data_IF_699455302414
#
_entry.id   IF_699455302414
#
_cell.length_a   1.000
_cell.length_b   1.000
_cell.length_c   1.000
_cell.angle_alpha   90.00
_cell.angle_beta   90.00
_cell.angle_gamma   90.00
#
_symmetry.space_group_name_H-M   'P 1'
#
loop_
_entity.id
_entity.type
_entity.pdbx_description
1 polymer ?
#
# COMPACT_ATOMS: atom_id res chain seq x y z
N UNK A 1 -14.09 21.44 5.77
CA UNK A 1 -13.65 20.97 5.02
C UNK A 1 -14.65 19.66 5.05
N UNK A 2 -15.66 19.56 4.47
CA UNK A 2 -16.48 18.14 4.68
C UNK A 2 -15.93 17.46 4.17
N UNK A 3 -15.58 16.55 5.95
CA UNK A 3 -15.06 15.07 5.85
C UNK A 3 -16.08 14.05 5.53
N UNK A 4 -16.03 13.58 3.57
CA UNK A 4 -16.86 12.37 3.28
C UNK A 4 -16.00 10.96 4.00
N UNK A 5 -17.17 10.60 4.90
CA UNK A 5 -17.13 9.53 5.31
C UNK A 5 -16.91 8.08 4.39
N UNK A 6 -17.32 8.10 3.21
CA UNK A 6 -17.37 7.10 2.41
C UNK A 6 -15.50 6.77 1.91
N UNK A 7 -15.24 8.25 1.45
CA UNK A 7 -13.52 8.33 0.45
C UNK A 7 -13.39 8.26 1.93
N UNK A 8 -13.27 8.72 3.04
CA UNK A 8 -12.48 7.91 4.18
C UNK A 8 -12.12 6.38 4.48
N UNK A 9 -13.00 5.88 4.40
CA UNK A 9 -13.36 4.42 4.22
C UNK A 9 -12.55 3.71 3.43
N UNK A 10 -13.10 4.50 2.11
CA UNK A 10 -12.56 4.05 0.70
C UNK A 10 -10.57 3.40 0.90
N UNK A 11 -10.19 5.01 1.51
CA UNK A 11 -8.92 5.38 1.77
C UNK A 11 -8.01 4.70 2.78
N UNK A 12 -8.99 4.14 3.84
CA UNK A 12 -8.58 3.30 5.35
C UNK A 12 -8.35 1.82 4.20
N UNK A 13 -9.35 1.35 3.44
CA UNK A 13 -9.28 0.02 2.76
C UNK A 13 -8.02 -0.19 2.14
N UNK A 14 -7.62 1.11 1.10
CA UNK A 14 -6.84 1.09 0.16
C UNK A 14 -5.65 0.89 0.87
N UNK A 15 -5.62 1.82 1.87
CA UNK A 15 -4.02 1.90 2.87
C UNK A 15 -3.46 0.52 3.70
N UNK A 16 -4.83 -0.56 4.03
CA UNK A 16 -4.62 -1.31 5.14
C UNK A 16 -4.10 -2.85 3.99
N UNK A 17 -4.42 -2.81 2.79
CA UNK A 17 -4.21 -3.87 1.91
C UNK A 17 -2.64 -3.42 1.17
N UNK A 18 -2.07 -2.26 0.87
CA UNK A 18 -1.12 -1.67 0.79
C UNK A 18 0.14 -1.97 1.60
N UNK A 19 -0.54 -1.52 2.49
CA UNK A 19 0.72 -1.96 3.56
C UNK A 19 1.18 -3.60 3.93
N UNK A 20 -0.09 -4.08 3.67
CA UNK A 20 -0.13 -5.59 3.96
C UNK A 20 0.69 -6.61 2.62
N UNK A 21 0.82 -6.12 1.50
CA UNK A 21 1.37 -6.39 0.42
C UNK A 21 2.78 -6.00 0.52
N UNK A 22 3.22 -4.64 1.06
CA UNK A 22 4.35 -4.08 1.51
C UNK A 22 4.56 -5.46 2.34
N UNK A 23 3.96 -5.95 3.52
CA UNK A 23 5.07 -6.49 4.54
C UNK A 23 5.12 -7.87 4.28
N UNK A 24 4.47 -8.60 3.43
CA UNK A 24 4.32 -9.65 2.59
C UNK A 24 5.46 -9.53 2.04
N UNK A 25 5.65 -8.56 1.02
CA UNK A 25 6.60 -8.70 -0.11
C UNK A 25 8.07 -9.08 0.96
N UNK A 26 8.10 -8.17 1.94
CA UNK A 26 9.71 -7.89 2.58
C UNK A 26 9.66 -9.62 3.31
N UNK A 27 8.66 -10.28 3.84
CA UNK A 27 8.58 -11.50 4.82
C UNK A 27 8.43 -12.42 3.81
N UNK A 28 8.21 -12.47 2.56
CA UNK A 28 8.51 -13.54 1.43
C UNK A 28 9.62 -13.77 1.03
N UNK A 29 10.28 -12.21 0.84
CA UNK A 29 11.72 -12.27 -0.22
C UNK A 29 12.70 -12.66 1.37
N UNK A 30 12.28 -12.44 2.39
CA UNK A 30 13.24 -12.69 3.58
C UNK A 30 13.25 -14.79 3.68
N UNK A 31 12.29 -15.43 3.38
CA UNK A 31 12.29 -16.57 2.92
C UNK A 31 13.10 -17.34 2.61
N UNK A 32 12.77 -16.35 0.65
CA UNK A 32 13.39 -17.11 -0.36
C UNK A 32 14.92 -16.80 -0.06
N UNK A 33 16.02 -16.13 0.78
CA UNK A 33 17.27 -15.88 1.59
C UNK A 33 17.30 -16.97 2.46
N UNK A 34 16.22 -17.91 3.06
CA UNK A 34 16.64 -18.57 3.67
C UNK A 34 15.94 -18.36 5.19
N UNK A 35 15.35 -17.16 5.69
CA UNK A 35 14.40 -17.33 6.97
C UNK A 35 12.90 -17.06 6.97
N UNK A 36 13.08 -18.13 7.70
CA UNK A 36 11.17 -19.07 7.51
C UNK A 36 10.75 -18.22 8.69
N UNK A 37 10.93 -17.71 9.53
CA UNK A 37 10.68 -16.94 10.68
C UNK A 37 9.13 -16.43 10.71
N UNK A 38 9.10 -15.51 9.84
CA UNK A 38 7.74 -14.79 9.44
C UNK A 38 6.86 -16.00 8.97
N UNK A 39 7.01 -16.72 8.04
CA UNK A 39 6.40 -18.16 7.84
C UNK A 39 5.62 -18.71 8.82
N UNK A 40 6.60 -18.95 9.42
CA UNK A 40 5.96 -19.83 11.31
C UNK A 40 5.58 -19.26 11.86
N UNK A 41 5.87 -17.91 12.31
CA UNK A 41 4.22 -16.73 13.08
C UNK A 41 3.12 -16.49 12.24
N UNK A 42 3.07 -16.77 11.39
CA UNK A 42 1.98 -16.84 10.27
C UNK A 42 1.53 -15.46 10.16
N UNK A 43 3.01 -14.54 9.53
CA UNK A 43 3.24 -12.91 9.22
C UNK A 43 3.02 -13.24 7.52
N UNK A 44 3.21 -14.03 6.51
CA UNK A 44 3.10 -14.45 5.27
C UNK A 44 1.53 -14.56 5.22
N UNK A 45 0.80 -13.46 5.08
CA UNK A 45 -0.46 -13.03 5.09
C UNK A 45 -1.27 -12.50 4.77
N UNK A 46 -2.18 -12.35 3.51
CA UNK A 46 -3.09 -11.52 2.74
C UNK A 46 -3.97 -11.48 3.77
N UNK A 47 -4.71 -11.73 5.21
CA UNK A 47 -5.62 -10.91 6.31
C UNK A 47 -4.45 -9.53 6.74
N UNK A 48 -5.12 -8.35 6.28
CA UNK A 48 -4.70 -7.57 6.73
C UNK A 48 -4.49 -7.15 8.28
N UNK A 49 -5.53 -7.65 9.14
CA UNK A 49 -5.97 -7.71 10.72
C UNK A 49 -4.14 -8.19 11.05
N UNK A 50 -3.89 -9.10 10.64
CA UNK A 50 -1.98 -9.61 11.50
C UNK A 50 -0.72 -8.48 11.59
N UNK A 51 -1.35 -7.77 10.26
CA UNK A 51 -0.53 -6.63 9.87
C UNK A 51 -0.67 -5.15 10.70
N UNK A 52 -2.02 -5.00 11.59
CA UNK A 52 -2.20 -3.82 11.81
C UNK A 52 -1.84 -3.51 13.10
N UNK A 53 -1.17 -2.32 13.33
CA UNK A 53 -0.51 -1.27 14.05
C UNK A 53 -1.87 -0.67 14.90
N UNK A 54 -2.27 -0.97 16.31
CA UNK A 54 -3.11 -0.16 16.40
C UNK A 54 -2.91 1.82 16.57
N UNK A 55 -1.76 2.01 16.76
CA UNK A 55 -1.50 3.74 17.00
C UNK A 55 -0.93 3.84 15.45
N UNK A 56 -0.05 3.38 14.74
CA UNK A 56 0.68 3.52 13.41
C UNK A 56 -0.94 3.27 12.25
N UNK A 57 -1.32 2.00 12.15
CA UNK A 57 -2.60 1.51 11.01
C UNK A 57 -3.82 2.26 11.46
N UNK A 58 -4.39 2.89 12.78
CA UNK A 58 -5.57 3.06 13.24
C UNK A 58 -5.60 4.81 13.28
N UNK A 59 -4.78 4.95 14.73
CA UNK A 59 -4.71 6.06 15.33
C UNK A 59 -4.37 7.27 14.66
N UNK A 60 -2.90 7.04 13.77
CA UNK A 60 -2.34 8.23 13.51
C UNK A 60 -2.74 8.70 11.79
N UNK A 61 -3.89 7.74 11.31
CA UNK A 61 -4.26 7.89 9.60
C UNK A 61 -5.58 9.10 10.45
N UNK A 62 -6.24 8.11 11.33
CA UNK A 62 -7.65 9.15 12.19
C UNK A 62 -7.18 10.82 12.77
N UNK A 63 -6.07 10.58 13.33
CA UNK A 63 -5.76 12.07 13.62
C UNK A 63 -5.23 12.77 12.47
N UNK A 64 -4.36 12.57 11.66
CA UNK A 64 -4.30 13.15 10.08
C UNK A 64 -5.24 13.33 9.73
N UNK A 65 -6.37 12.92 9.51
CA UNK A 65 -7.81 13.06 8.51
C UNK A 65 -8.67 14.23 9.59
N UNK A 66 -8.63 13.79 10.69
CA UNK A 66 -9.61 15.21 11.69
C UNK A 66 -8.60 16.30 11.99
N UNK A 67 -6.96 16.07 11.54
CA UNK A 67 -6.55 17.72 11.92
C UNK A 67 -6.26 18.26 11.06
N UNK A 68 -6.27 17.70 9.66
CA UNK A 68 -5.96 18.12 8.32
C UNK A 68 -4.28 17.93 8.20
N UNK A 69 -3.44 17.42 9.34
CA UNK A 69 -1.89 17.47 9.39
C UNK A 69 -1.79 15.98 8.33
N UNK A 70 -0.82 15.75 7.70
CA UNK A 70 -0.11 15.04 6.58
C UNK A 70 -0.72 13.62 7.98
N UNK A 71 -1.22 12.72 6.67
CA UNK A 71 -1.89 11.27 7.25
C UNK A 71 -0.26 10.48 7.46
N UNK A 72 0.77 10.20 8.24
CA UNK A 72 1.41 9.51 8.46
C UNK A 72 0.93 8.15 9.39
N UNK A 73 0.89 6.96 8.42
CA UNK A 73 0.69 6.13 9.19
C UNK A 73 1.81 4.41 8.60
N UNK A 74 1.86 3.62 9.59
CA UNK A 74 2.75 1.71 9.53
C UNK A 74 1.98 1.74 9.91
N UNK A 75 2.52 -0.03 9.15
CA UNK A 75 2.15 -1.46 9.37
C UNK A 75 3.20 -1.83 11.31
N UNK A 76 2.25 -2.90 11.70
CA UNK A 76 3.06 -3.67 12.42
C UNK A 76 3.83 -4.40 11.24
N UNK A 77 5.58 -4.27 11.35
CA UNK A 77 6.49 -4.47 10.74
C UNK A 77 6.67 -6.44 10.52
N UNK A 78 6.86 -7.00 9.79
CA UNK A 78 7.20 -8.31 10.06
C UNK A 78 8.00 -8.94 10.29
N UNK A 79 8.86 -9.58 11.38
CA UNK A 79 9.86 -10.27 11.45
C UNK A 79 10.80 -10.58 10.26
N UNK A 80 12.31 -10.51 10.57
CA UNK A 80 12.99 -10.72 9.38
C UNK A 80 14.30 -10.65 10.61
N UNK A 81 14.63 -11.69 9.81
CA UNK A 81 16.15 -12.24 10.81
C UNK A 81 17.11 -12.34 9.76
N UNK A 82 18.14 -11.61 9.59
CA UNK A 82 19.18 -11.71 8.79
C UNK A 82 20.35 -12.47 9.39
N UNK A 83 20.60 -13.08 10.30
CA UNK A 83 21.74 -14.21 10.85
C UNK A 83 21.05 -15.58 9.90
N UNK A 84 19.70 -16.20 9.53
CA UNK A 84 19.34 -17.14 8.77
C UNK A 84 19.59 -16.89 6.83
N UNK A 85 19.82 -15.62 6.55
CA UNK A 85 20.71 -15.04 5.06
C UNK A 85 21.54 -16.00 4.60
N UNK A 86 21.40 -16.66 3.61
CA UNK A 86 22.69 -16.97 2.76
C UNK A 86 23.13 -16.32 2.19
N UNK A 87 22.68 -15.72 1.39
CA UNK A 87 23.85 -14.19 0.89
C UNK A 87 22.89 -13.03 1.63
N UNK A 88 24.05 -12.28 2.79
CA UNK A 88 23.75 -11.60 3.48
C UNK A 88 23.75 -10.29 2.56
N UNK A 89 24.50 -9.88 1.35
CA UNK A 89 24.72 -8.86 1.07
C UNK A 89 23.25 -8.79 0.09
N UNK A 90 23.50 -9.69 -0.44
CA UNK A 90 21.81 -9.05 -2.20
C UNK A 90 20.70 -9.71 -0.98
N UNK A 91 20.59 -10.48 0.21
CA UNK A 91 19.01 -10.36 0.72
C UNK A 91 19.03 -9.47 1.09
N UNK A 92 19.91 -8.40 2.05
CA UNK A 92 19.83 -7.09 2.42
C UNK A 92 19.31 -5.95 2.00
N UNK A 93 19.47 -6.10 0.36
CA UNK A 93 19.34 -5.21 -0.82
C UNK A 93 17.57 -5.66 -1.22
N UNK A 94 17.55 -7.09 -1.70
CA UNK A 94 16.26 -7.91 -2.05
C UNK A 94 15.19 -7.69 -1.05
N UNK A 95 15.44 -7.70 0.18
CA UNK A 95 14.36 -7.81 1.44
C UNK A 95 13.86 -6.54 1.26
N UNK A 96 15.08 -5.50 1.69
CA UNK A 96 14.68 -4.21 2.16
C UNK A 96 14.14 -2.95 0.43
N UNK A 97 14.11 -3.83 -0.80
CA UNK A 97 13.45 -3.08 -1.81
C UNK A 97 12.02 -4.15 -2.09
N UNK A 98 12.10 -5.22 -1.58
CA UNK A 98 10.46 -6.03 -1.80
C UNK A 98 9.22 -5.46 -1.11
N UNK A 99 9.16 -4.37 -0.17
CA UNK A 99 8.07 -3.71 0.36
C UNK A 99 7.88 -2.21 -0.51
N UNK A 100 8.79 -2.02 -1.01
CA UNK A 100 8.03 -0.45 -1.90
C UNK A 100 8.42 -1.03 -3.43
N UNK A 101 8.77 -2.23 -3.65
CA UNK A 101 8.42 -2.93 -5.12
C UNK A 101 7.14 -3.21 -4.82
N UNK A 102 6.75 -3.92 -4.37
CA UNK A 102 5.37 -4.11 -4.32
C UNK A 102 4.37 -2.97 -4.37
N UNK A 103 4.36 -2.04 -3.76
CA UNK A 103 3.53 -0.89 -3.28
C UNK A 103 4.08 -0.80 -5.18
N UNK A 104 4.97 -0.59 -5.71
CA UNK A 104 5.09 0.07 -6.94
C UNK A 104 4.55 -1.00 -7.85
N UNK A 105 4.33 -1.76 -8.27
CA UNK A 105 3.24 -2.99 -8.86
C UNK A 105 2.31 -2.45 -8.78
N UNK A 106 1.57 -2.25 -6.93
CA UNK A 106 0.06 -2.11 -6.84
C UNK A 106 -0.59 -0.95 -7.87
N UNK A 107 1.01 0.26 -7.61
CA UNK A 107 0.02 1.60 -8.45
C UNK A 107 0.28 1.19 -9.84
N UNK A 108 1.37 0.28 -10.33
CA UNK A 108 1.44 0.16 -11.68
C UNK A 108 0.08 -0.65 -12.31
N UNK A 109 -0.33 -1.70 -11.46
CA UNK A 109 -1.48 -2.64 -12.16
C UNK A 109 -2.80 -1.52 -12.08
N UNK A 110 -2.95 -0.69 -10.91
CA UNK A 110 -3.73 0.19 -10.68
C UNK A 110 -3.91 1.21 -11.90
N UNK A 111 -3.12 1.64 -11.84
CA UNK A 111 -2.71 2.55 -13.05
C UNK A 111 -3.03 1.74 -14.93
N UNK A 112 -2.37 0.75 -15.12
CA UNK A 112 -3.21 -0.01 -15.88
C UNK A 112 -4.51 -0.77 -16.26
N UNK A 113 -5.30 -0.79 -14.53
CA UNK A 113 -6.56 -1.27 -15.32
C UNK A 113 -7.35 0.58 -15.20
N UNK A 114 -6.58 1.45 -14.99
CA UNK A 114 -6.92 2.97 -15.40
C UNK A 114 -7.48 3.16 -16.61
N UNK A 115 -5.93 2.91 -17.46
CA UNK A 115 -5.90 3.13 -18.93
C UNK A 115 -6.76 2.02 -19.78
N UNK A 116 -6.86 0.68 -19.22
CA UNK A 116 -8.28 0.02 -19.98
C UNK A 116 -9.72 0.73 -20.07
N UNK A 117 -9.84 0.87 -18.50
CA UNK A 117 -11.40 1.69 -18.09
C UNK A 117 -10.99 3.04 -19.39
N UNK A 118 -10.32 3.67 -19.25
CA UNK A 118 -9.99 5.01 -20.34
C UNK A 118 -10.36 4.79 -21.51
N UNK A 119 -9.42 3.71 -22.51
CA UNK A 119 -9.92 3.10 -23.94
C UNK A 119 -11.34 2.48 -23.89
N UNK A 120 -11.62 2.26 -22.86
CA UNK A 120 -13.40 1.27 -22.76
C UNK A 120 -14.50 2.63 -22.92
N UNK A 121 -13.76 4.28 -22.87
CA UNK A 121 -14.90 4.96 -22.70
C UNK A 121 -15.93 4.96 -21.11
N UNK A 122 -15.25 3.95 -20.33
CA UNK A 122 -15.37 4.30 -18.51
C UNK A 122 -15.53 5.35 -17.83
N UNK A 123 -13.93 5.84 -18.37
CA UNK A 123 -13.10 6.79 -17.83
C UNK A 123 -13.01 7.88 -18.49
N UNK A 124 -12.63 9.21 -18.38
CA UNK A 124 -11.57 10.33 -19.14
C UNK A 124 -10.59 10.80 -18.42
N UNK A 125 -9.73 10.95 -18.93
CA UNK A 125 -8.64 11.55 -18.68
C UNK A 125 -9.20 13.29 -18.10
N UNK A 126 -8.45 13.59 -17.54
CA UNK A 126 -8.82 15.03 -17.25
C UNK A 126 -7.41 15.68 -16.81
N UNK A 127 -6.17 14.85 -16.92
CA UNK A 127 -4.73 15.93 -16.71
C UNK A 127 -4.05 14.63 -15.50
N UNK A 128 -2.66 15.04 -14.98
CA UNK A 128 -1.50 14.11 -14.42
C UNK A 128 -2.24 13.17 -13.86
N UNK A 129 -2.41 12.61 -12.57
CA UNK A 129 -2.92 11.57 -11.94
C UNK A 129 -4.71 11.55 -12.31
N UNK A 130 -4.78 12.13 -12.73
CA UNK A 130 -6.73 12.38 -12.38
C UNK A 130 -7.50 12.07 -13.59
N UNK A 131 -8.36 11.22 -13.37
CA UNK A 131 -9.52 11.08 -14.31
C UNK A 131 -10.68 11.17 -13.58
N UNK A 132 -12.31 10.69 -14.60
CA UNK A 132 -13.72 11.07 -14.33
C UNK A 132 -14.40 9.83 -14.42
N UNK A 133 -15.05 9.49 -13.65
CA UNK A 133 -16.24 8.47 -14.72
C UNK A 133 -17.23 9.24 -15.28
N UNK A 134 -17.16 8.79 -16.59
CA UNK A 134 -18.16 9.19 -17.66
C UNK A 134 -19.91 9.28 -17.23
N UNK A 135 -20.24 8.04 -16.68
CA UNK A 135 -21.61 8.15 -15.47
C UNK A 135 -21.64 8.35 -14.05
N UNK A 136 -22.71 9.00 -13.61
CA UNK A 136 -22.02 9.70 -12.41
C UNK A 136 -22.67 8.41 -11.60
N UNK A 137 -22.97 7.25 -11.74
CA UNK A 137 -23.07 5.83 -10.87
C UNK A 137 -22.26 6.01 -9.40
N UNK A 138 -23.16 5.22 -8.77
CA UNK A 138 -22.56 5.19 -7.22
C UNK A 138 -21.44 4.23 -6.87
N UNK A 139 -21.35 3.37 -7.70
CA UNK A 139 -20.63 2.12 -7.80
C UNK A 139 -19.17 2.87 -9.29
N UNK A 140 -19.08 3.49 -9.82
CA UNK A 140 -18.55 4.04 -10.77
C UNK A 140 -17.80 4.94 -10.07
N UNK A 141 -18.31 5.96 -9.45
CA UNK A 141 -17.79 6.86 -8.67
C UNK A 141 -16.67 6.24 -7.80
N UNK A 142 -17.40 5.09 -6.60
CA UNK A 142 -16.54 4.28 -5.76
C UNK A 142 -15.16 3.43 -6.58
N UNK A 143 -15.20 3.04 -7.24
CA UNK A 143 -14.27 2.77 -8.45
C UNK A 143 -12.88 3.55 -8.65
N UNK A 144 -13.86 5.02 -9.34
CA UNK A 144 -12.94 5.77 -9.37
C UNK A 144 -12.31 6.19 -8.01
N UNK A 145 -12.51 6.73 -7.61
CA UNK A 145 -12.05 6.99 -6.05
C UNK A 145 -10.88 5.26 -5.69
N UNK A 146 -11.31 4.59 -5.20
CA UNK A 146 -10.46 3.37 -5.10
C UNK A 146 -9.47 3.32 -5.55
N UNK A 147 -9.08 3.54 -6.95
CA UNK A 147 -8.54 3.51 -7.97
C UNK A 147 -7.16 4.38 -7.88
N UNK A 148 -7.85 5.87 -7.80
CA UNK A 148 -7.05 7.13 -7.62
C UNK A 148 -6.46 6.56 -5.98
N UNK A 149 -6.97 6.37 -4.82
CA UNK A 149 -6.52 6.19 -3.70
C UNK A 149 -5.41 5.36 -3.90
N UNK A 150 -5.67 3.77 -4.53
CA UNK A 150 -4.68 3.22 -4.68
C UNK A 150 -3.45 3.62 -4.93
N UNK A 151 -3.86 4.38 -6.57
CA UNK A 151 -1.89 4.60 -6.99
C UNK A 151 -1.59 5.57 -6.21
N UNK A 152 -2.37 6.79 -5.49
CA UNK A 152 -1.45 8.19 -4.70
C UNK A 152 -0.64 7.26 -3.34
N UNK A 153 -1.66 6.60 -3.14
CA UNK A 153 -1.50 5.47 -1.81
C UNK A 153 -0.07 4.84 -2.06
N UNK A 154 -0.05 3.86 -2.85
CA UNK A 154 1.28 3.11 -3.17
C UNK A 154 2.33 3.63 -3.51
N UNK A 155 1.97 5.10 -4.62
CA UNK A 155 3.55 5.72 -4.62
C UNK A 155 3.99 6.33 -3.67
N UNK A 156 3.18 6.91 -2.83
CA UNK A 156 3.66 7.76 -1.30
C UNK A 156 4.46 6.66 -0.89
N UNK A 157 4.07 5.34 -0.36
CA UNK A 157 4.56 4.36 0.48
C UNK A 157 5.95 4.35 -0.45
N UNK A 158 5.84 4.00 -1.44
CA UNK A 158 7.09 3.69 -2.28
C UNK A 158 7.80 4.03 -2.11
N UNK A 159 8.01 5.77 -2.45
CA UNK A 159 8.40 7.04 -2.39
C UNK A 159 9.11 7.26 -0.76
N UNK A 160 7.91 7.55 0.34
CA UNK A 160 8.74 7.25 1.39
C UNK A 160 9.42 6.06 1.75
N UNK A 161 9.75 4.72 1.87
CA UNK A 161 10.21 3.46 2.30
C UNK A 161 11.41 3.76 1.16
N UNK A 162 11.78 4.36 0.16
CA UNK A 162 12.89 4.49 -0.13
C UNK A 162 13.73 5.16 0.22
N UNK A 163 13.38 6.23 0.77
CA UNK A 163 14.08 7.75 1.52
C UNK A 163 14.90 6.63 2.52
N UNK A 164 15.96 7.29 3.09
CA UNK A 164 17.25 6.75 3.65
C UNK A 164 17.17 7.10 4.35
N UNK A 165 16.01 7.44 5.57
CA UNK A 165 15.86 7.61 6.94
C UNK A 165 15.45 6.34 7.27
N UNK A 166 16.39 5.47 8.51
CA UNK A 166 15.82 4.56 9.09
C UNK A 166 14.71 4.67 10.02
N UNK A 167 13.80 4.10 10.34
CA UNK A 167 12.46 3.78 10.55
C UNK A 167 12.55 3.93 12.33
#
# INVERSE_FOLDING_TARGET
>A
MDINIGDMILSFVVFFFSLTLHEVGHAWTSEKFGDDTARYLGRISLNPLVHIDPIGTVLMPLLGAISGLPVIGWAKPVPVNPSLWRDKTVANIAVSAAGPLANVLIALVSLGLVKILIAQGVFVYTGGLYFVAVDQSPLLEALQKLLYFSIRCNIALAVFNMIPIPP
#
